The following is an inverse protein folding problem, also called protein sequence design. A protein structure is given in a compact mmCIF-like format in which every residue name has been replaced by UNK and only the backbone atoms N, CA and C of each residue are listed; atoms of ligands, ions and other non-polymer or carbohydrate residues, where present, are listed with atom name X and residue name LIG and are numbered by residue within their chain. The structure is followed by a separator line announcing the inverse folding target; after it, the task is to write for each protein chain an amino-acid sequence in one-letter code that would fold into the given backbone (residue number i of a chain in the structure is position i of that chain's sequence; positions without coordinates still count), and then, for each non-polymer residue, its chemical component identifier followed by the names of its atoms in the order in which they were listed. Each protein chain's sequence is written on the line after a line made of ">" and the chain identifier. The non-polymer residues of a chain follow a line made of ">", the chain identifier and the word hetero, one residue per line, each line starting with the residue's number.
data_IF_079200841792
#
_entry.id   IF_079200841792
#
_cell.length_a   1.000
_cell.length_b   1.000
_cell.length_c   1.000
_cell.angle_alpha   90.00
_cell.angle_beta   90.00
_cell.angle_gamma   90.00
#
_symmetry.space_group_name_H-M   'P 1'
#
loop_
_entity.id
_entity.type
_entity.pdbx_description
1 polymer ?
#
# COMPACT_ATOMS: atom_id res chain seq x y z
N UNK A 1 -6.44 -4.37 18.70
CA UNK A 1 -5.77 -4.23 17.23
C UNK A 1 -5.98 -4.88 16.23
N UNK A 2 -6.15 -4.19 15.09
CA UNK A 2 -7.11 -4.80 14.23
C UNK A 2 -5.71 -4.78 13.20
N UNK A 3 -5.43 -5.71 12.77
CA UNK A 3 -3.67 -5.80 11.95
C UNK A 3 -4.25 -6.27 10.41
N UNK A 4 -3.34 -5.25 9.81
CA UNK A 4 -3.71 -5.92 8.45
C UNK A 4 -2.55 -7.35 8.26
N UNK A 5 -3.07 -7.55 7.35
CA UNK A 5 -2.53 -9.27 7.16
C UNK A 5 -1.70 -9.79 5.74
N UNK A 6 -0.95 -10.42 5.78
CA UNK A 6 -0.13 -10.83 4.57
C UNK A 6 -0.57 -11.24 3.60
N UNK A 7 -1.15 -10.59 2.59
CA UNK A 7 -2.29 -10.99 1.34
C UNK A 7 -1.74 -12.53 0.54
N UNK A 8 -0.52 -12.67 0.50
CA UNK A 8 0.32 -13.97 -0.29
C UNK A 8 0.33 -13.75 -1.90
N UNK A 9 0.04 -14.98 -2.54
CA UNK A 9 -0.40 -14.36 -3.89
C UNK A 9 -1.25 -14.50 -4.44
N UNK A 10 -2.58 -13.37 -3.42
CA UNK A 10 -4.00 -13.11 -3.19
C UNK A 10 -4.34 -12.13 -4.51
N UNK A 11 -3.20 -10.92 -4.78
CA UNK A 11 -3.37 -9.98 -5.30
C UNK A 11 -3.59 -9.50 -6.63
N UNK A 12 -2.88 -10.89 -7.46
CA UNK A 12 -3.06 -11.00 -8.43
C UNK A 12 -4.69 -10.90 -9.02
N UNK A 13 -4.65 -10.04 -10.37
CA UNK A 13 -6.13 -9.34 -10.51
C UNK A 13 -6.43 -8.43 -9.75
N UNK A 14 -5.81 -7.52 -8.68
CA UNK A 14 -6.45 -6.13 -8.56
C UNK A 14 -6.13 -5.27 -9.59
N UNK A 15 -7.04 -3.92 -9.61
CA UNK A 15 -6.63 -3.44 -10.67
C UNK A 15 -7.31 -1.86 -9.83
N UNK A 16 -6.38 -0.52 -9.77
CA UNK A 16 -7.05 0.79 -9.73
C UNK A 16 -8.72 1.23 -9.57
N UNK A 17 -9.37 1.37 -9.08
CA UNK A 17 -10.27 2.20 -9.14
C UNK A 17 -11.18 3.65 -8.98
N UNK A 18 -9.90 4.47 -9.45
CA UNK A 18 -9.56 6.05 -9.04
C UNK A 18 -9.78 5.80 -7.57
N UNK A 19 -9.30 5.26 -6.79
CA UNK A 19 -8.76 5.68 -5.30
C UNK A 19 -7.38 5.33 -4.74
N UNK A 20 -7.40 6.77 -4.08
CA UNK A 20 -6.01 7.14 -3.72
C UNK A 20 -5.78 7.39 -2.33
N UNK A 21 -4.82 7.03 -2.01
CA UNK A 21 -4.32 7.45 -0.35
C UNK A 21 -2.85 8.43 -0.21
N UNK A 22 -2.87 9.31 0.45
CA UNK A 22 -1.53 10.12 1.04
C UNK A 22 -0.80 9.60 1.69
N UNK A 23 0.49 9.10 1.62
CA UNK A 23 1.56 8.48 2.39
C UNK A 23 2.68 8.64 2.03
N UNK A 24 3.63 8.78 2.66
CA UNK A 24 5.39 8.42 2.15
C UNK A 24 5.89 6.63 1.95
N UNK A 25 6.69 6.34 1.39
CA UNK A 25 7.06 5.18 1.30
C UNK A 25 7.26 4.71 2.64
N UNK A 26 7.69 4.90 3.22
CA UNK A 26 8.74 4.28 4.70
C UNK A 26 7.27 3.81 5.60
N UNK A 27 6.17 5.16 5.58
CA UNK A 27 4.95 5.06 6.01
C UNK A 27 4.85 3.22 5.95
N UNK A 28 4.02 3.01 4.06
CA UNK A 28 3.85 2.10 4.26
C UNK A 28 5.10 0.67 4.14
N UNK A 29 5.85 0.98 4.38
CA UNK A 29 7.49 0.22 4.51
C UNK A 29 7.10 -0.28 6.31
N UNK A 30 7.01 0.33 7.44
CA UNK A 30 6.66 0.24 8.79
C UNK A 30 5.54 -0.16 8.80
N UNK A 31 4.54 -0.08 7.84
CA UNK A 31 2.87 -0.83 7.88
C UNK A 31 3.22 -1.98 7.30
N UNK A 32 3.93 -2.67 6.32
CA UNK A 32 4.25 -3.99 5.81
C UNK A 32 5.13 -4.78 7.01
N UNK A 33 6.56 -3.99 7.68
CA UNK A 33 7.44 -5.13 8.09
C UNK A 33 6.71 -4.92 9.49
N UNK A 34 5.78 -4.03 10.66
CA UNK A 34 4.95 -4.20 11.54
C UNK A 34 3.65 -5.48 11.52
N UNK A 35 3.26 -5.65 9.90
CA UNK A 35 2.33 -6.65 10.33
C UNK A 35 2.47 -7.84 9.24
N UNK A 36 3.87 -7.92 8.92
CA UNK A 36 4.61 -9.07 8.19
C UNK A 36 4.11 -9.18 6.55
N UNK A 37 3.86 -8.60 6.01
CA UNK A 37 3.17 -8.07 4.79
C UNK A 37 4.35 -8.30 3.65
N UNK A 38 3.95 -8.82 2.47
CA UNK A 38 4.94 -8.74 1.21
C UNK A 38 4.70 -7.18 0.28
N UNK A 39 6.13 -6.55 0.67
CA UNK A 39 6.44 -5.74 -0.63
C UNK A 39 7.35 -5.57 -1.40
N UNK A 40 7.23 -4.82 -2.62
CA UNK A 40 8.32 -4.99 -3.70
C UNK A 40 9.20 -3.35 -3.86
N UNK A 41 10.39 -3.50 -3.71
CA UNK A 41 11.44 -2.10 -3.40
C UNK A 41 12.10 -2.55 -5.04
N UNK A 42 11.37 -1.80 -6.13
CA UNK A 42 12.01 -1.37 -7.49
C UNK A 42 12.69 0.24 -7.77
N UNK A 43 12.81 0.31 -6.46
CA UNK A 43 13.58 1.88 -6.44
C UNK A 43 14.74 1.72 -7.23
N UNK A 44 15.78 0.97 -7.72
CA UNK A 44 16.53 0.95 -8.57
C UNK A 44 16.61 0.72 -10.13
N UNK A 45 15.57 0.07 -10.36
CA UNK A 45 14.57 -0.48 -12.05
C UNK A 45 13.99 0.29 -12.87
N UNK A 46 14.65 1.39 -13.40
CA UNK A 46 14.26 2.06 -14.61
C UNK A 46 12.77 1.66 -16.00
N UNK A 47 12.90 0.62 -16.02
CA UNK A 47 11.66 -0.40 -16.42
C UNK A 47 10.63 -0.76 -15.58
N UNK A 48 10.89 -0.59 -14.51
CA UNK A 48 9.18 -0.57 -13.83
C UNK A 48 8.45 0.56 -13.58
N UNK A 49 7.69 0.55 -14.07
CA UNK A 49 6.53 1.52 -13.54
C UNK A 49 6.08 1.93 -12.52
N UNK A 50 6.02 1.36 -11.27
CA UNK A 50 6.25 1.45 -9.72
C UNK A 50 7.65 1.09 -9.26
N UNK A 51 7.92 1.86 -8.30
CA UNK A 51 9.43 1.86 -7.51
C UNK A 51 8.63 0.80 -6.02
N UNK A 52 7.52 0.76 -5.80
CA UNK A 52 7.27 0.21 -4.33
C UNK A 52 5.80 -0.47 -4.38
N UNK A 53 5.41 -1.23 -4.00
CA UNK A 53 3.91 -2.20 -4.26
C UNK A 53 4.12 -3.03 -3.14
N UNK A 54 2.71 -2.72 -2.18
CA UNK A 54 2.67 -3.78 -1.02
C UNK A 54 1.34 -4.33 -1.16
N UNK A 55 1.42 -5.58 -0.56
CA UNK A 55 0.35 -6.25 -0.44
C UNK A 55 -0.04 -6.83 0.92
N UNK A 56 -1.56 -6.16 0.83
CA UNK A 56 -2.11 -6.42 2.18
C UNK A 56 -3.58 -7.25 2.39
N UNK A 57 -3.82 -7.97 3.16
CA UNK A 57 -5.37 -7.90 3.60
C UNK A 57 -5.93 -7.81 4.71
N UNK A 58 -6.96 -7.27 4.73
CA UNK A 58 -7.87 -6.68 6.35
C UNK A 58 -7.94 -7.51 6.67
N UNK A 59 -8.30 -7.50 8.17
CA UNK A 59 -9.22 -8.76 9.33
C UNK A 59 -9.53 -9.69 8.14
N UNK A 60 -10.97 -8.87 7.69
CA UNK A 60 -11.75 -9.57 7.30
C UNK A 60 -11.55 -9.99 5.64
N UNK A 61 -10.50 -9.78 5.67
CA UNK A 61 -9.74 -11.19 4.38
C UNK A 61 -9.50 -10.32 3.37
N UNK A 62 -10.32 -8.57 2.86
CA UNK A 62 -10.00 -8.22 1.73
C UNK A 62 -8.76 -7.65 1.22
N UNK A 63 -8.48 -8.50 0.27
CA UNK A 63 -7.38 -7.84 -0.21
C UNK A 63 -7.12 -6.96 -1.28
N UNK A 64 -6.05 -6.30 -1.06
CA UNK A 64 -5.62 -4.83 -1.98
C UNK A 64 -3.88 -5.00 -2.25
N UNK A 65 -4.25 -3.73 -3.41
CA UNK A 65 -2.32 -3.81 -3.42
C UNK A 65 -2.64 -1.81 -3.29
N UNK A 66 -1.07 -1.66 -3.13
CA UNK A 66 -1.10 -0.18 -2.86
C UNK A 66 0.47 0.14 -3.66
N UNK A 67 0.62 1.60 -4.30
CA UNK A 67 1.26 1.51 -5.77
C UNK A 67 1.64 2.88 -6.40
N UNK A 68 2.97 3.50 -6.23
CA UNK A 68 3.52 4.76 -6.49
C UNK A 68 3.22 4.63 -8.28
N UNK A 69 2.79 4.04 -9.03
CA UNK A 69 2.14 4.03 -10.38
C UNK A 69 2.33 5.35 -11.33
N UNK A 70 3.81 5.40 -12.14
CA UNK A 70 3.90 6.18 -13.02
C UNK A 70 4.28 7.51 -12.53
N UNK A 71 5.27 7.72 -11.29
CA UNK A 71 5.64 8.57 -10.96
C UNK A 71 6.51 9.52 -11.56
N UNK A 72 7.45 8.50 -12.99
CA UNK A 72 8.54 9.18 -13.97
C UNK A 72 9.32 9.68 -13.31
N UNK A 73 9.77 9.19 -12.05
CA UNK A 73 10.83 10.06 -11.31
C UNK A 73 11.55 9.22 -10.08
N UNK A 74 12.62 9.05 -9.85
CA UNK A 74 13.23 8.54 -7.91
C UNK A 74 12.51 9.40 -6.97
N UNK A 75 11.90 9.18 -5.96
CA UNK A 75 11.32 10.06 -5.10
C UNK A 75 12.24 9.39 -3.30
N UNK A 76 12.00 10.50 -2.39
CA UNK A 76 12.58 10.15 -1.27
C UNK A 76 11.65 8.86 -0.43
N UNK A 77 11.89 8.35 0.41
CA UNK A 77 11.16 7.51 0.97
C UNK A 77 10.22 7.82 1.89
N UNK A 78 10.62 9.18 2.66
CA UNK A 78 9.58 10.26 3.26
C UNK A 78 8.89 10.78 2.55
N UNK A 79 9.00 11.43 1.56
CA UNK A 79 8.22 12.16 0.75
C UNK A 79 6.74 11.39 0.43
N UNK A 80 6.16 13.00 1.32
CA UNK A 80 4.18 12.17 0.28
C UNK A 80 4.02 12.14 -0.73
N UNK A 81 3.75 11.53 -0.72
CA UNK A 81 3.25 10.73 -2.53
C UNK A 81 1.43 10.33 -2.61
N UNK A 82 0.81 10.48 -3.69
CA UNK A 82 -0.30 9.61 -3.90
C UNK A 82 -0.07 8.41 -4.38
N UNK A 83 -0.61 7.60 -3.48
CA UNK A 83 -0.81 6.09 -3.61
C UNK A 83 -1.74 5.69 -4.21
N UNK A 84 -2.37 4.67 -5.14
CA UNK A 84 -3.18 3.90 -5.79
C UNK A 84 -2.98 2.59 -5.10
N UNK A 85 -4.81 2.52 -4.60
CA UNK A 85 -5.08 1.30 -3.94
C UNK A 85 -6.05 0.59 -5.24
N UNK A 86 -5.04 -1.04 -5.70
CA UNK A 86 -5.65 -1.48 -6.11
C UNK A 86 -6.39 -2.80 -5.69
N UNK A 87 -7.67 -3.05 -5.87
CA UNK A 87 -8.54 -4.48 -5.68
C UNK A 87 -8.96 -5.41 -6.71
N UNK A 88 -9.68 -6.15 -6.45
CA UNK A 88 -10.27 -6.96 -7.53
C UNK A 88 -12.26 -6.13 -7.49
N UNK A 89 -12.52 -5.56 -6.89
CA UNK A 89 -13.51 -4.74 -7.61
C UNK A 89 -13.43 -3.40 -7.01
N UNK A 90 -13.76 -2.27 -7.28
CA UNK A 90 -14.15 -0.85 -6.43
C UNK A 90 -14.35 -1.17 -5.28
N UNK A 91 -15.52 -2.05 -4.52
CA UNK A 91 -15.80 -2.21 -3.22
C UNK A 91 -14.58 -2.67 -2.43
N UNK A 92 -13.81 -3.42 -2.91
CA UNK A 92 -12.69 -4.27 -2.35
C UNK A 92 -11.31 -2.73 -2.08
N UNK A 93 -11.47 -1.98 -3.01
CA UNK A 93 -10.51 -1.19 -3.16
C UNK A 93 -10.58 0.10 -1.92
N UNK A 94 -12.33 0.53 -1.77
CA UNK A 94 -12.55 1.52 -0.61
C UNK A 94 -12.67 0.38 0.74
N UNK A 95 -12.75 -0.61 0.86
CA UNK A 95 -12.69 -0.99 2.52
C UNK A 95 -11.18 -1.16 2.37
N UNK A 96 -10.07 -1.70 1.19
CA UNK A 96 -8.23 -1.55 1.95
C UNK A 96 -8.58 0.26 2.11
N UNK A 97 -8.91 1.02 1.91
CA UNK A 97 -9.01 2.75 1.76
C UNK A 97 -8.78 2.69 3.54
N UNK A 98 -10.03 2.39 3.53
CA UNK A 98 -10.36 2.54 4.97
C UNK A 98 -9.53 1.88 5.78
N UNK A 99 -9.15 0.91 6.04
CA UNK A 99 -8.76 0.33 6.42
C UNK A 99 -7.32 0.96 6.63
N UNK A 100 -6.44 1.20 5.44
CA UNK A 100 -5.03 1.96 4.94
C UNK A 100 -4.89 3.08 6.50
N UNK A 101 -5.74 3.52 5.64
CA UNK A 101 -6.28 4.60 6.69
C UNK A 101 -5.98 4.85 8.13
N UNK A 102 -6.97 3.89 8.72
CA UNK A 102 -6.70 3.62 10.24
C UNK A 102 -5.33 3.73 10.87
N UNK A 103 -4.71 2.45 9.92
CA UNK A 103 -3.36 1.99 10.10
C UNK A 103 -1.96 3.56 9.99
N UNK A 104 -2.14 3.96 8.94
CA UNK A 104 -1.45 5.16 8.76
C UNK A 104 -1.43 6.02 9.97
N UNK A 105 -2.85 6.52 10.41
CA UNK A 105 -3.19 7.42 11.46
C UNK A 105 -2.23 6.74 12.39
N UNK A 106 -2.43 5.55 13.02
CA UNK A 106 -1.83 4.74 14.37
C UNK A 106 0.13 5.53 13.96
N UNK A 107 0.23 4.50 13.06
CA UNK A 107 1.85 5.21 12.82
C UNK A 107 2.39 6.17 12.65
N UNK A 108 1.26 7.29 12.12
CA UNK A 108 2.01 8.64 12.42
C UNK A 108 1.40 9.16 13.90
N UNK A 109 0.69 8.64 14.66
CA UNK A 109 0.26 9.51 16.14
C UNK A 109 1.50 8.49 16.83
N UNK A 110 1.85 7.45 16.83
CA UNK A 110 2.56 6.66 17.95
C UNK A 110 3.91 5.80 17.27
N UNK A 111 4.40 5.84 16.46
CA UNK A 111 5.92 6.04 15.67
C UNK A 111 6.51 6.87 15.62
N UNK A 112 6.41 7.87 15.87
CA UNK A 112 7.67 8.91 15.84
C UNK A 112 8.15 9.62 17.01
#
# INVERSE_FOLDING_TARGET
>A
MFKLKNAGRKTNGTSYHHISIKASANELMILAENNGCDYADNSGDVNEKSQYDFDFETPEGVVFTVYDWKEYRNFDVHEILRWHIGGKTEHATRIGLKELRKQLEYVREYQL
#
